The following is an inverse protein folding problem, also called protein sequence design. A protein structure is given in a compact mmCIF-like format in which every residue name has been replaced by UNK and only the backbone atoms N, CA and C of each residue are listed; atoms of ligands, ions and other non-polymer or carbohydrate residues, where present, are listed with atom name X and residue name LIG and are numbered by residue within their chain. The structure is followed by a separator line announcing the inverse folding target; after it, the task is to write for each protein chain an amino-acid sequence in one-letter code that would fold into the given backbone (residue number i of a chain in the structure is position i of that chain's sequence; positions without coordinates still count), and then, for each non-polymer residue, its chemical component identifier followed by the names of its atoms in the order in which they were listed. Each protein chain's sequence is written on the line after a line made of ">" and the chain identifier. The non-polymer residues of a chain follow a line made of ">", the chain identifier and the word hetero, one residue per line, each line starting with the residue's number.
data_IF_462719543975
#
_entry.id   IF_462719543975
#
_cell.length_a   1.000
_cell.length_b   1.000
_cell.length_c   1.000
_cell.angle_alpha   90.00
_cell.angle_beta   90.00
_cell.angle_gamma   90.00
#
_symmetry.space_group_name_H-M   'P 1'
#
loop_
_entity.id
_entity.type
_entity.pdbx_description
1 polymer ?
#
# COMPACT_ATOMS: atom_id res chain seq x y z
N UNK A 1 -4.68 32.41 42.73
CA UNK A 1 -4.71 32.16 41.15
C UNK A 1 -5.89 32.54 40.48
N UNK A 2 -6.20 33.45 40.07
CA UNK A 2 -7.19 34.44 39.92
C UNK A 2 -8.24 33.91 38.78
N UNK A 3 -9.39 33.49 39.09
CA UNK A 3 -10.66 32.76 38.37
C UNK A 3 -10.11 32.96 37.06
N UNK A 4 -10.42 34.41 36.42
CA UNK A 4 -9.66 34.45 35.05
C UNK A 4 -8.86 33.81 34.23
N UNK A 5 -7.52 32.91 34.81
CA UNK A 5 -6.77 32.29 34.52
C UNK A 5 -7.09 31.14 34.15
N UNK A 6 -8.18 30.70 35.14
CA UNK A 6 -8.64 29.11 34.82
C UNK A 6 -9.59 28.95 33.72
N UNK A 7 -10.08 29.82 33.31
CA UNK A 7 -11.37 30.43 32.26
C UNK A 7 -10.42 30.27 31.19
N UNK A 8 -9.56 31.43 30.68
CA UNK A 8 -8.71 31.58 29.86
C UNK A 8 -7.60 29.66 29.73
N UNK A 9 -7.21 28.93 30.78
CA UNK A 9 -6.67 27.47 30.18
C UNK A 9 -7.63 26.68 29.76
N UNK A 10 -9.38 26.90 30.50
CA UNK A 10 -10.42 26.18 29.58
C UNK A 10 -10.47 26.05 28.32
N UNK A 11 -10.40 27.26 27.80
CA UNK A 11 -11.10 28.09 26.37
C UNK A 11 -9.69 27.42 25.46
N UNK A 12 -7.75 27.69 26.20
CA UNK A 12 -6.90 27.11 25.31
C UNK A 12 -7.31 25.71 25.02
N UNK A 13 -7.69 25.00 26.25
CA UNK A 13 -7.69 23.12 26.19
C UNK A 13 -9.01 23.05 24.91
N UNK A 14 -10.00 23.65 24.90
CA UNK A 14 -11.01 23.97 23.81
C UNK A 14 -10.98 23.43 22.48
N UNK A 15 -9.76 24.66 22.18
CA UNK A 15 -9.19 24.97 20.84
C UNK A 15 -8.31 24.10 20.34
N UNK A 16 -7.72 23.61 21.51
CA UNK A 16 -6.75 22.55 21.26
C UNK A 16 -6.97 20.62 20.52
N UNK A 17 -8.01 20.84 21.64
CA UNK A 17 -9.42 19.72 21.19
C UNK A 17 -9.72 19.54 19.72
N UNK A 18 -10.04 20.91 19.59
CA UNK A 18 -11.09 21.39 18.28
C UNK A 18 -10.13 20.99 17.37
N UNK A 19 -8.73 21.88 17.14
CA UNK A 19 -7.23 21.45 16.35
C UNK A 19 -7.09 19.96 16.34
N UNK A 20 -7.40 19.44 17.17
CA UNK A 20 -6.63 17.43 17.35
C UNK A 20 -7.85 16.98 16.56
N UNK A 21 -8.91 17.53 17.05
CA UNK A 21 -10.39 16.84 15.84
C UNK A 21 -10.24 16.89 14.26
N UNK A 22 -10.22 18.29 14.29
CA UNK A 22 -10.06 18.73 12.72
C UNK A 22 -9.04 17.87 12.12
N UNK A 23 -7.66 17.55 12.60
CA UNK A 23 -6.20 17.10 12.49
C UNK A 23 -6.58 15.49 12.03
N UNK A 24 -7.18 14.59 12.82
CA UNK A 24 -7.74 13.54 13.09
C UNK A 24 -8.78 13.12 11.63
N UNK A 25 -9.58 13.89 11.52
CA UNK A 25 -10.61 13.83 9.91
C UNK A 25 -10.00 14.01 8.96
N UNK A 26 -8.90 15.30 8.95
CA UNK A 26 -8.13 15.20 7.95
C UNK A 26 -7.53 14.16 7.51
N UNK A 27 -6.78 13.17 8.36
CA UNK A 27 -5.64 12.72 8.63
C UNK A 27 -6.62 11.32 8.12
N UNK A 28 -7.60 10.56 8.34
CA UNK A 28 -8.49 10.16 8.07
C UNK A 28 -8.96 10.24 6.86
N UNK A 29 -9.59 10.89 6.45
CA UNK A 29 -10.08 11.65 5.27
C UNK A 29 -9.12 11.76 3.74
N UNK A 30 -8.08 12.14 3.55
CA UNK A 30 -6.91 12.21 3.18
C UNK A 30 -5.94 11.92 2.90
N UNK A 31 -5.33 10.98 3.86
CA UNK A 31 -4.10 10.24 4.36
C UNK A 31 -4.34 9.05 4.57
N UNK A 32 -5.17 8.38 4.66
CA UNK A 32 -5.94 6.73 5.62
C UNK A 32 -5.56 6.26 4.30
N UNK A 33 -4.93 4.68 4.03
CA UNK A 33 -5.42 3.93 2.71
C UNK A 33 -6.13 2.73 3.89
N UNK A 34 -6.84 2.43 3.82
CA UNK A 34 -7.55 1.44 3.86
C UNK A 34 -7.49 -0.06 4.04
N UNK A 35 -7.38 -1.07 4.63
CA UNK A 35 -7.22 -2.33 4.01
C UNK A 35 -8.02 -2.90 2.81
N UNK A 36 -7.15 -3.77 2.26
CA UNK A 36 -7.83 -4.15 1.11
C UNK A 36 -9.52 -4.69 1.09
N UNK A 37 -10.33 -4.17 0.22
CA UNK A 37 -11.40 -4.73 0.18
C UNK A 37 -11.62 -5.26 -1.40
N UNK A 38 -12.56 -5.84 -1.35
CA UNK A 38 -13.17 -6.02 -2.87
C UNK A 38 -13.43 -4.69 -3.83
N UNK A 39 -13.67 -3.76 -3.18
CA UNK A 39 -13.69 -2.95 -3.87
C UNK A 39 -12.82 -2.37 -5.13
N UNK A 40 -11.00 -2.85 -4.70
CA UNK A 40 -9.81 -2.58 -5.55
C UNK A 40 -9.95 -3.34 -6.78
N UNK A 41 -10.99 -4.48 -6.70
CA UNK A 41 -11.30 -4.85 -8.52
C UNK A 41 -12.05 -4.22 -8.96
N UNK A 42 -12.79 -3.27 -8.95
CA UNK A 42 -13.78 -2.52 -9.61
C UNK A 42 -12.59 -1.68 -10.58
N UNK A 43 -11.15 -1.50 -10.62
CA UNK A 43 -10.26 -0.87 -11.26
C UNK A 43 -8.79 -1.08 -10.87
N UNK A 44 -8.73 -2.30 -10.92
CA UNK A 44 -7.58 -3.03 -10.49
C UNK A 44 -6.50 -3.07 -11.05
N UNK A 45 -5.37 -2.08 -11.17
CA UNK A 45 -4.22 -2.42 -12.17
C UNK A 45 -3.49 -3.30 -11.04
N UNK A 46 -1.95 -4.00 -11.73
CA UNK A 46 -1.15 -4.87 -11.43
C UNK A 46 0.26 -3.68 -11.69
N UNK A 47 0.83 -3.76 -10.94
CA UNK A 47 2.54 -3.09 -11.02
C UNK A 47 3.59 -4.12 -10.06
N UNK A 48 5.14 -3.85 -9.99
CA UNK A 48 6.21 -4.09 -9.23
C UNK A 48 5.79 -3.71 -8.07
N UNK A 49 5.84 -4.93 -6.95
CA UNK A 49 6.92 -4.49 -5.49
C UNK A 49 7.74 -4.77 -5.17
N UNK A 50 8.70 -4.04 -4.69
CA UNK A 50 9.93 -4.21 -4.32
C UNK A 50 9.87 -4.56 -2.88
N UNK A 51 10.63 -6.04 -2.47
CA UNK A 51 10.79 -6.13 -1.15
C UNK A 51 11.96 -5.44 -0.13
N UNK A 52 11.58 -4.73 0.47
CA UNK A 52 12.61 -3.78 1.09
C UNK A 52 13.63 -3.84 2.27
N UNK A 53 12.86 -4.45 3.10
CA UNK A 53 13.24 -5.56 4.08
C UNK A 53 13.53 -7.17 4.66
N UNK A 54 13.94 -7.64 5.38
CA UNK A 54 13.89 -8.96 6.03
C UNK A 54 13.22 -9.36 6.44
N UNK A 55 11.75 -10.74 6.71
CA UNK A 55 11.00 -11.05 7.33
C UNK A 55 10.90 -10.53 8.95
N UNK A 56 12.11 -10.39 9.25
CA UNK A 56 12.84 -9.54 10.52
C UNK A 56 13.33 -8.27 10.88
N UNK A 57 13.28 -7.38 9.35
CA UNK A 57 14.15 -6.00 9.83
C UNK A 57 13.54 -4.81 10.64
N UNK A 58 13.16 -4.91 11.71
CA UNK A 58 13.10 -3.71 12.68
C UNK A 58 12.34 -4.91 13.85
N UNK A 59 13.46 -4.72 15.26
CA UNK A 59 12.97 -5.69 16.17
C UNK A 59 11.68 -4.62 16.92
N UNK A 60 11.29 -3.66 16.65
CA UNK A 60 10.18 -2.98 17.05
C UNK A 60 8.58 -2.96 16.91
N UNK A 61 8.46 -3.43 15.80
CA UNK A 61 7.46 -3.62 14.84
C UNK A 61 6.81 -4.82 13.92
N UNK A 62 6.52 -6.09 15.20
CA UNK A 62 5.66 -7.03 14.16
C UNK A 62 6.18 -7.71 12.97
N UNK A 63 5.26 -8.79 12.48
CA UNK A 63 5.93 -10.01 11.78
C UNK A 63 5.63 -9.21 10.32
N UNK A 64 6.22 -9.61 9.56
CA UNK A 64 5.53 -8.96 8.40
C UNK A 64 7.27 -8.70 7.34
N UNK A 65 6.71 -8.52 5.83
CA UNK A 65 8.22 -7.49 5.09
C UNK A 65 7.62 -6.19 4.45
N UNK A 66 8.74 -5.54 4.59
CA UNK A 66 8.45 -4.07 3.95
C UNK A 66 8.39 -4.04 2.89
N UNK A 67 7.96 -3.56 1.71
CA UNK A 67 7.84 -3.21 0.35
C UNK A 67 8.01 -2.32 -0.33
N UNK A 68 8.22 -1.81 -1.48
CA UNK A 68 7.50 -0.37 -2.07
C UNK A 68 7.70 -0.68 -3.53
N UNK A 69 7.02 0.12 -4.11
CA UNK A 69 6.08 0.22 -5.25
C UNK A 69 5.83 1.53 -5.79
N UNK A 70 5.39 2.07 -7.12
CA UNK A 70 5.44 3.09 -7.76
C UNK A 70 3.83 2.75 -8.61
N UNK A 71 2.99 3.70 -8.00
CA UNK A 71 1.23 3.76 -8.94
C UNK A 71 1.19 5.25 -9.44
N UNK A 72 0.61 5.18 -10.57
CA UNK A 72 0.64 6.79 -11.21
C UNK A 72 1.85 7.67 -11.14
N UNK A 73 2.23 7.51 -11.87
CA UNK A 73 3.36 8.26 -12.76
C UNK A 73 4.30 8.43 -11.59
N UNK A 74 5.10 7.45 -11.23
CA UNK A 74 6.17 7.74 -10.30
C UNK A 74 5.72 7.70 -9.02
N UNK A 75 4.67 7.79 -8.47
CA UNK A 75 4.28 8.16 -6.95
C UNK A 75 4.42 6.92 -6.08
N UNK A 76 5.88 6.64 -5.40
CA UNK A 76 6.69 5.41 -4.50
C UNK A 76 5.63 5.39 -3.16
N UNK A 77 5.39 4.24 -2.95
CA UNK A 77 4.32 3.88 -1.24
C UNK A 77 5.56 2.99 -0.66
N UNK A 78 5.76 3.05 0.43
CA UNK A 78 6.45 2.62 1.45
C UNK A 78 5.03 1.59 1.93
N UNK A 79 4.81 0.23 2.06
CA UNK A 79 3.94 -0.81 2.97
C UNK A 79 4.68 -2.06 3.66
N UNK A 80 3.47 -2.47 4.04
CA UNK A 80 3.79 -4.17 4.81
C UNK A 80 3.14 -4.58 4.86
N UNK A 81 3.15 -6.20 4.43
CA UNK A 81 2.60 -6.84 4.31
C UNK A 81 3.52 -8.63 5.23
N UNK A 82 2.47 -9.40 5.63
CA UNK A 82 2.74 -10.48 6.32
C UNK A 82 2.84 -11.05 4.61
N UNK A 83 3.70 -12.02 4.64
CA UNK A 83 3.51 -13.28 3.46
C UNK A 83 5.17 -13.91 3.71
N UNK A 84 5.21 -15.04 2.71
CA UNK A 84 6.27 -15.69 2.41
C UNK A 84 7.33 -15.12 1.25
N UNK A 85 7.84 -13.53 1.49
CA UNK A 85 8.72 -12.86 0.97
C UNK A 85 10.13 -12.96 0.78
N UNK A 86 10.93 -12.73 -0.24
CA UNK A 86 12.82 -12.52 -0.37
C UNK A 86 12.69 -11.51 -0.52
N UNK A 87 13.67 -11.18 0.72
CA UNK A 87 14.22 -9.66 0.58
C UNK A 87 14.96 -8.94 -0.81
N UNK A 88 15.00 -8.13 -1.59
CA UNK A 88 15.37 -7.92 -2.28
C UNK A 88 14.69 -8.23 -3.92
N UNK A 89 13.48 -9.46 -4.27
CA UNK A 89 12.80 -9.69 -4.90
C UNK A 89 11.63 -9.15 -5.31
N UNK A 90 11.37 -9.27 -6.04
CA UNK A 90 10.11 -8.41 -6.93
C UNK A 90 8.71 -9.14 -6.98
N UNK A 91 7.57 -8.85 -6.67
CA UNK A 91 6.16 -9.49 -6.68
C UNK A 91 5.43 -8.59 -6.99
N UNK A 92 3.97 -9.04 -7.80
CA UNK A 92 2.77 -8.71 -8.26
C UNK A 92 2.29 -7.60 -7.44
N UNK A 93 1.86 -6.56 -7.48
CA UNK A 93 1.36 -5.67 -6.43
C UNK A 93 -0.23 -5.19 -7.11
N UNK A 94 -1.22 -6.07 -6.71
CA UNK A 94 -2.55 -4.86 -7.11
C UNK A 94 -3.10 -3.56 -6.19
N UNK A 95 -3.70 -2.85 -6.94
CA UNK A 95 -4.06 -1.86 -6.15
C UNK A 95 -5.13 -1.50 -7.19
N UNK A 96 -5.99 -0.59 -6.73
CA UNK A 96 -7.28 0.47 -7.10
C UNK A 96 -6.72 1.25 -7.79
N UNK A 97 -6.30 1.62 -8.98
CA UNK A 97 -5.86 2.38 -10.36
C UNK A 97 -6.63 3.71 -10.27
N UNK A 98 -7.87 3.50 -9.17
CA UNK A 98 -8.14 4.79 -9.30
C UNK A 98 -8.58 5.45 -8.38
N UNK A 99 -8.28 4.78 -7.21
CA UNK A 99 -8.43 5.29 -5.28
C UNK A 99 -7.92 4.66 -4.96
N UNK A 100 -6.62 4.68 -4.84
CA UNK A 100 -5.26 3.49 -4.08
C UNK A 100 -5.37 4.01 -2.71
N UNK A 101 -6.71 4.52 -2.29
CA UNK A 101 -7.19 4.52 -0.54
C UNK A 101 -7.71 3.65 -0.66
N UNK A 102 -8.16 2.71 -1.49
CA UNK A 102 -9.35 1.74 -1.24
C UNK A 102 -8.16 0.55 -1.24
N UNK A 103 -7.29 0.44 -1.27
CA UNK A 103 -6.11 -0.50 -0.85
C UNK A 103 -5.45 -1.33 -1.74
N UNK A 104 -4.01 -1.73 -1.10
CA UNK A 104 -3.68 -2.42 -2.07
C UNK A 104 -2.90 -3.95 -1.51
N UNK A 105 -2.65 -4.77 -2.45
CA UNK A 105 -1.98 -6.20 -1.70
C UNK A 105 -0.92 -6.17 -2.60
N UNK A 106 0.47 -7.05 -1.92
CA UNK A 106 1.53 -7.44 -2.77
C UNK A 106 1.32 -9.07 -2.60
N UNK A 107 1.41 -9.81 -3.79
CA UNK A 107 1.24 -11.17 -3.80
C UNK A 107 2.30 -12.13 -3.80
N UNK A 108 2.33 -12.83 -2.69
CA UNK A 108 3.86 -13.76 -2.71
C UNK A 108 3.95 -14.74 -3.16
N UNK A 109 3.03 -15.22 -4.04
CA UNK A 109 2.82 -16.47 -4.65
C UNK A 109 3.30 -15.62 -6.12
N UNK A 110 3.72 -14.60 -6.31
CA UNK A 110 3.70 -14.18 -7.64
C UNK A 110 4.89 -13.54 -7.56
N UNK A 111 6.01 -14.40 -7.86
CA UNK A 111 7.27 -13.33 -8.11
C UNK A 111 7.43 -13.16 -9.30
N UNK A 112 7.84 -12.16 -10.06
CA UNK A 112 8.22 -11.28 -11.34
C UNK A 112 9.48 -11.66 -11.37
N UNK A 113 10.76 -11.30 -10.38
CA UNK A 113 12.20 -11.08 -10.39
C UNK A 113 12.67 -11.24 -11.70
N UNK A 114 12.64 -12.54 -12.22
CA UNK A 114 13.35 -12.78 -13.04
C UNK A 114 12.27 -13.09 -14.94
N UNK A 115 11.03 -12.34 -14.84
CA UNK A 115 10.02 -12.33 -15.58
C UNK A 115 10.06 -10.79 -16.03
N UNK A 116 10.74 -10.23 -15.20
CA UNK A 116 10.87 -8.58 -15.70
C UNK A 116 11.98 -8.19 -16.08
N UNK A 117 13.49 -9.36 -16.05
CA UNK A 117 14.51 -9.21 -17.21
C UNK A 117 14.22 -9.95 -18.51
N UNK A 118 13.56 -11.14 -18.13
CA UNK A 118 13.28 -12.00 -19.48
C UNK A 118 12.10 -10.86 -20.25
N UNK A 119 11.53 -10.10 -20.04
CA UNK A 119 10.35 -8.65 -20.79
C UNK A 119 11.07 -7.64 -21.06
N UNK A 120 12.35 -7.37 -20.65
CA UNK A 120 13.20 -6.21 -20.54
C UNK A 120 12.07 -4.95 -19.77
N UNK A 121 11.59 -5.28 -19.22
CA UNK A 121 10.95 -4.44 -17.78
C UNK A 121 12.04 -3.75 -16.76
N UNK A 122 12.52 -2.29 -16.96
CA UNK A 122 13.40 -2.18 -16.15
C UNK A 122 12.92 -0.89 -15.37
N UNK A 123 13.39 -0.51 -14.06
CA UNK A 123 13.39 0.72 -13.28
C UNK A 123 13.52 1.85 -14.17
N UNK A 124 12.84 3.17 -14.23
CA UNK A 124 12.98 4.29 -14.20
C UNK A 124 13.41 5.03 -12.99
N UNK A 125 14.64 5.51 -12.82
CA UNK A 125 15.26 5.86 -11.77
C UNK A 125 15.43 4.80 -10.75
N UNK A 126 14.43 5.01 -9.60
CA UNK A 126 14.64 3.99 -8.39
C UNK A 126 13.29 3.22 -8.36
N UNK A 127 12.65 3.12 -9.47
CA UNK A 127 11.15 2.31 -9.28
C UNK A 127 10.66 2.23 -10.50
N UNK A 128 10.20 1.04 -11.18
CA UNK A 128 9.02 0.35 -11.74
C UNK A 128 7.77 1.29 -12.18
N UNK A 129 7.77 2.07 -13.74
CA UNK A 129 6.88 3.22 -13.78
C UNK A 129 5.99 2.57 -14.64
N UNK A 130 5.28 1.10 -13.84
CA UNK A 130 4.61 0.04 -14.81
C UNK A 130 2.80 -0.17 -14.44
N UNK A 131 2.30 -0.23 -15.41
CA UNK A 131 0.63 -0.59 -14.68
C UNK A 131 -0.18 -1.23 -15.33
N UNK A 132 -0.62 -2.20 -15.13
CA UNK A 132 -0.95 -3.10 -16.38
C UNK A 132 -2.34 -3.73 -15.54
N UNK A 133 -3.74 -3.27 -16.55
CA UNK A 133 -4.60 -4.15 -16.15
C UNK A 133 -4.10 -5.93 -16.53
N UNK A 134 -5.18 -6.63 -15.66
CA UNK A 134 -4.61 -8.18 -15.43
C UNK A 134 -4.16 -9.01 -16.79
N UNK A 135 -5.04 -8.49 -18.35
CA UNK A 135 -5.33 -9.46 -18.97
C UNK A 135 -3.74 -8.72 -20.20
N UNK A 136 -2.93 -7.59 -18.83
CA UNK A 136 -2.02 -7.14 -19.98
C UNK A 136 -0.43 -7.56 -19.14
N UNK A 137 -1.05 -8.32 -18.11
CA UNK A 137 0.36 -8.44 -17.54
C UNK A 137 1.48 -9.81 -18.48
N UNK A 138 2.19 -8.89 -18.15
CA UNK A 138 3.39 -9.62 -19.85
C UNK A 138 3.75 -11.14 -19.65
N UNK A 139 3.92 -11.70 -18.50
CA UNK A 139 3.98 -12.47 -17.44
C UNK A 139 3.22 -14.52 -18.00
N UNK A 140 4.16 -15.29 -18.05
CA UNK A 140 3.43 -16.25 -18.57
C UNK A 140 2.33 -17.04 -17.38
N UNK A 141 1.67 -15.86 -16.62
CA UNK A 141 0.96 -16.47 -15.56
C UNK A 141 -0.49 -16.19 -15.73
N UNK A 142 -1.40 -18.16 -15.11
CA UNK A 142 -2.51 -17.88 -15.52
C UNK A 142 -3.06 -16.72 -14.54
N UNK A 143 -4.21 -16.42 -15.40
CA UNK A 143 -4.95 -14.84 -15.23
C UNK A 143 -5.83 -15.38 -13.98
N UNK A 144 -6.20 -16.07 -13.94
CA UNK A 144 -7.66 -16.69 -12.93
C UNK A 144 -6.59 -17.23 -11.55
N UNK A 145 -5.64 -17.39 -11.59
CA UNK A 145 -5.00 -17.85 -10.09
C UNK A 145 -4.58 -16.54 -9.61
N UNK A 146 -4.51 -15.84 -10.42
CA UNK A 146 -4.11 -14.28 -9.63
C UNK A 146 -4.71 -13.38 -9.31
N UNK A 147 -6.03 -13.81 -9.96
CA UNK A 147 -7.53 -12.77 -9.94
C UNK A 147 -7.70 -13.55 -8.57
N UNK A 148 -8.21 -15.24 -8.44
CA UNK A 148 -7.72 -16.14 -7.19
C UNK A 148 -7.43 -15.78 -6.29
N UNK A 149 -5.68 -15.59 -5.91
CA UNK A 149 -4.95 -15.26 -5.02
C UNK A 149 -5.76 -13.65 -4.38
N UNK A 150 -6.05 -12.59 -5.28
CA UNK A 150 -6.33 -11.49 -4.73
C UNK A 150 -7.54 -11.55 -4.17
N UNK A 151 -8.82 -12.30 -4.75
CA UNK A 151 -10.12 -12.50 -4.23
C UNK A 151 -9.98 -13.39 -2.79
N UNK A 152 -9.24 -13.99 -2.11
CA UNK A 152 -8.52 -14.87 -0.58
C UNK A 152 -8.02 -13.80 -0.05
N UNK A 153 -7.52 -12.60 -0.68
CA UNK A 153 -6.63 -11.81 0.44
C UNK A 153 -7.56 -10.77 0.88
N UNK A 154 -8.62 -10.33 -0.09
CA UNK A 154 -9.45 -9.25 -0.04
C UNK A 154 -10.76 -9.60 1.23
N UNK A 155 -11.16 -8.49 2.21
CA UNK A 155 -12.09 -8.52 2.85
C UNK A 155 -12.85 -8.47 2.58
N UNK A 156 -14.66 -9.22 2.52
CA UNK A 156 -15.82 -8.73 2.55
C UNK A 156 -15.90 -6.89 2.80
N UNK A 157 -16.82 -6.19 1.71
CA UNK A 157 -17.27 -4.96 1.73
C UNK A 157 -17.76 -4.61 3.33
#
# INVERSE_FOLDING_TARGET
>A
MKRKNKVLIIIIIIIIIICGIGWIIYFLKYKAISPPTAIILKNAKYTVGEITSIYYGDRARKKGNDFTFSYKEGVIRNAHQDGEFIYGRKYLVVYDSMNIRNGYLILDKFDITDSLNKYHIYKNYDHYNVGWPLSEIPFKWDKSDIDQEVKMHLRSE
#
